data_IF_446478458547
#
_entry.id   IF_446478458547
#
_cell.length_a   1.000
_cell.length_b   1.000
_cell.length_c   1.000
_cell.angle_alpha   90.00
_cell.angle_beta   90.00
_cell.angle_gamma   90.00
#
_symmetry.space_group_name_H-M   'P 1'
#
loop_
_entity.id
_entity.type
_entity.pdbx_description
1 polymer ?
#
# COMPACT_ATOMS: atom_id res chain seq x y z
N UNK A 1 15.54 15.77 12.17
CA UNK A 1 16.16 15.72 10.70
C UNK A 1 15.03 14.89 10.30
N UNK A 2 14.75 14.66 8.60
CA UNK A 2 13.81 14.47 7.87
C UNK A 2 14.06 13.27 7.20
N UNK A 3 13.71 12.34 7.38
CA UNK A 3 13.68 10.55 7.18
C UNK A 3 12.14 10.46 5.73
N UNK A 4 13.04 10.12 4.84
CA UNK A 4 12.12 9.66 3.38
C UNK A 4 12.30 8.47 2.93
N UNK A 5 11.27 7.28 3.17
CA UNK A 5 11.79 5.62 2.78
C UNK A 5 10.49 5.86 1.66
N UNK A 6 11.18 4.45 0.65
CA UNK A 6 10.05 4.21 -0.17
C UNK A 6 10.17 2.63 0.43
N UNK A 7 8.92 2.48 0.10
CA UNK A 7 8.28 1.19 1.06
C UNK A 7 7.05 0.73 0.10
N UNK A 8 6.97 -0.64 0.45
CA UNK A 8 5.63 -1.32 -0.33
C UNK A 8 5.51 -2.96 0.02
N UNK A 9 4.26 -3.71 0.72
CA UNK A 9 4.61 -4.63 1.51
C UNK A 9 4.75 -4.75 3.17
N UNK A 10 4.63 -5.88 3.56
CA UNK A 10 4.79 -5.73 5.01
C UNK A 10 6.36 -5.64 5.40
N UNK A 11 7.22 -5.82 4.98
CA UNK A 11 8.51 -5.66 4.49
C UNK A 11 8.92 -4.37 5.12
N UNK A 12 8.28 -3.63 4.35
CA UNK A 12 8.34 -1.90 4.19
C UNK A 12 7.73 -1.56 5.56
N UNK A 13 6.68 -1.96 5.90
CA UNK A 13 5.89 -1.26 7.35
C UNK A 13 7.09 -1.97 8.23
N UNK A 14 7.14 -3.15 8.75
CA UNK A 14 8.57 -3.36 9.35
C UNK A 14 9.71 -2.52 9.69
N UNK A 15 10.21 -2.14 8.44
CA UNK A 15 11.20 -0.88 8.39
C UNK A 15 10.60 -0.28 9.13
N UNK A 16 9.51 0.97 8.72
CA UNK A 16 9.13 1.53 9.42
C UNK A 16 8.69 1.58 10.60
N UNK A 17 8.79 0.43 11.64
CA UNK A 17 8.51 0.54 12.60
C UNK A 17 10.13 0.42 13.66
N UNK A 18 10.69 0.15 12.97
CA UNK A 18 12.35 0.18 13.02
C UNK A 18 12.83 1.66 13.50
N UNK A 19 12.30 2.15 12.51
CA UNK A 19 12.67 3.84 11.95
C UNK A 19 11.75 4.75 13.13
N UNK A 20 11.17 4.12 13.46
CA UNK A 20 10.18 4.95 14.22
C UNK A 20 10.89 4.51 15.68
N UNK A 21 11.13 3.41 16.29
CA UNK A 21 11.89 3.43 17.16
C UNK A 21 13.03 3.64 17.53
N UNK A 22 13.95 3.44 16.39
CA UNK A 22 15.33 4.15 16.83
C UNK A 22 14.73 5.69 16.69
N UNK A 23 13.68 6.28 16.18
CA UNK A 23 14.00 7.74 16.08
C UNK A 23 12.88 8.39 17.47
N UNK A 24 12.06 7.41 18.36
CA UNK A 24 11.36 7.96 18.81
C UNK A 24 10.09 8.30 18.63
N UNK A 25 9.40 7.97 17.47
CA UNK A 25 7.80 8.12 16.74
C UNK A 25 6.75 7.20 16.86
N UNK A 26 5.82 8.38 16.50
CA UNK A 26 4.50 7.22 16.88
C UNK A 26 4.13 6.69 18.17
N UNK A 27 4.05 5.02 17.93
CA UNK A 27 4.01 4.15 19.31
C UNK A 27 5.35 4.36 20.13
N UNK A 28 5.94 4.66 19.78
CA UNK A 28 7.48 4.58 20.20
C UNK A 28 7.93 5.70 21.12
N UNK A 29 6.93 7.16 20.81
CA UNK A 29 7.80 8.19 21.46
C UNK A 29 7.22 8.63 22.61
N UNK A 30 6.19 8.17 23.61
CA UNK A 30 5.91 8.30 24.83
C UNK A 30 6.85 7.40 25.46
N UNK A 31 7.51 6.08 25.23
CA UNK A 31 8.49 5.80 25.95
C UNK A 31 9.88 6.53 26.74
N UNK A 32 9.80 8.57 26.23
CA UNK A 32 10.73 8.71 26.25
C UNK A 32 11.15 9.69 27.44
N UNK A 33 9.53 9.81 28.65
CA UNK A 33 9.70 10.18 29.61
C UNK A 33 9.98 11.50 29.42
N UNK A 34 9.66 12.49 30.61
CA UNK A 34 9.61 14.02 30.66
C UNK A 34 10.84 14.70 30.45
N UNK A 35 11.94 14.51 30.25
CA UNK A 35 13.10 14.73 29.91
C UNK A 35 14.14 14.45 28.40
N UNK A 36 13.25 13.64 27.64
CA UNK A 36 13.51 13.43 26.66
C UNK A 36 13.92 15.00 25.62
N UNK A 37 14.60 15.69 25.67
CA UNK A 37 14.79 16.61 24.42
C UNK A 37 14.01 16.21 23.45
N UNK A 38 12.92 17.09 23.18
CA UNK A 38 11.71 16.94 21.25
C UNK A 38 13.13 16.83 20.48
N UNK A 39 13.64 15.42 20.39
CA UNK A 39 14.20 15.22 18.86
C UNK A 39 13.13 15.19 17.50
N UNK A 40 13.04 16.27 17.30
CA UNK A 40 12.14 17.26 16.21
C UNK A 40 12.70 15.99 14.75
N UNK A 41 11.83 15.03 14.72
CA UNK A 41 12.04 13.82 13.75
C UNK A 41 11.50 13.48 13.09
N UNK A 42 11.29 13.60 11.75
CA UNK A 42 9.57 13.69 10.59
C UNK A 42 10.13 12.56 9.77
N UNK A 43 9.17 11.24 9.98
CA UNK A 43 9.64 9.85 9.11
C UNK A 43 8.13 10.26 7.77
N UNK A 44 8.85 10.18 6.76
CA UNK A 44 7.75 9.85 5.55
C UNK A 44 7.97 8.67 4.74
N UNK A 45 6.96 8.44 4.40
CA UNK A 45 7.10 6.80 3.13
C UNK A 45 6.53 7.73 1.96
N UNK A 46 7.06 6.89 1.31
CA UNK A 46 6.43 7.12 -0.08
C UNK A 46 6.12 5.52 -0.40
N UNK A 47 4.73 5.29 -0.50
CA UNK A 47 4.33 4.21 -0.30
C UNK A 47 4.05 3.43 -2.30
N UNK A 48 3.98 2.31 -2.44
CA UNK A 48 3.59 1.42 -3.52
C UNK A 48 1.94 1.33 -3.66
N UNK A 49 1.91 1.94 -5.01
CA UNK A 49 0.59 2.19 -4.98
C UNK A 49 0.14 0.96 -6.36
N UNK A 50 1.60 0.16 -6.76
CA UNK A 50 1.17 -1.14 -7.66
C UNK A 50 0.57 -2.28 -7.35
N UNK A 51 -0.22 -2.69 -6.52
CA UNK A 51 -1.17 -3.37 -5.96
C UNK A 51 -2.03 -3.32 -5.97
N UNK A 52 -2.59 -1.99 -6.25
CA UNK A 52 -3.91 -1.03 -5.68
C UNK A 52 -4.54 -1.74 -6.80
N UNK A 53 -5.82 -1.75 -6.32
CA UNK A 53 -7.33 -2.78 -7.20
C UNK A 53 -8.40 -2.26 -7.15
N UNK A 54 -9.25 -2.39 -8.11
CA UNK A 54 -10.80 -2.47 -7.51
C UNK A 54 -11.14 -3.59 -7.39
N UNK A 55 -11.62 -3.77 -6.48
CA UNK A 55 -12.30 -5.25 -6.18
C UNK A 55 -13.65 -5.01 -5.51
N UNK A 56 -14.93 -6.26 -6.14
CA UNK A 56 -16.02 -5.89 -5.53
C UNK A 56 -16.67 -4.07 -5.30
N UNK A 57 -16.63 -3.71 -6.29
CA UNK A 57 -16.56 -2.44 -6.61
C UNK A 57 -15.72 -1.03 -5.36
N UNK A 58 -15.17 -1.57 -4.40
CA UNK A 58 -14.21 -0.66 -3.89
C UNK A 58 -12.76 -0.86 -4.05
N UNK A 59 -12.35 0.58 -3.79
CA UNK A 59 -10.63 0.31 -3.97
C UNK A 59 -9.90 0.23 -2.77
N UNK A 60 -8.95 -1.17 -3.06
CA UNK A 60 -8.20 -1.71 -2.24
C UNK A 60 -7.12 -0.77 -2.20
N UNK A 61 -6.24 -0.51 -1.50
CA UNK A 61 -4.77 -0.53 -1.19
C UNK A 61 -3.91 -0.67 -0.46
N UNK A 62 -3.25 -1.86 -0.83
CA UNK A 62 -2.42 -3.36 -0.04
C UNK A 62 -1.28 -2.70 1.00
N UNK A 63 -0.50 -2.16 0.42
CA UNK A 63 0.23 -1.27 0.76
C UNK A 63 0.27 -0.38 1.72
N UNK A 64 -0.10 0.54 1.49
CA UNK A 64 -0.79 1.73 2.05
C UNK A 64 -1.56 1.65 3.59
N UNK A 65 -2.67 0.49 3.42
CA UNK A 65 -3.28 0.07 4.26
C UNK A 65 -2.25 -0.51 5.20
N UNK A 66 -1.41 -1.55 5.00
CA UNK A 66 -0.31 -2.69 5.22
C UNK A 66 0.57 -1.18 6.69
N UNK A 67 0.84 -0.44 5.74
CA UNK A 67 1.71 0.88 6.36
C UNK A 67 0.83 1.21 7.70
N UNK A 68 -0.42 2.00 6.94
CA UNK A 68 -1.21 2.48 8.42
C UNK A 68 -1.60 1.97 9.29
N UNK A 69 -1.91 0.70 9.16
CA UNK A 69 -2.22 -0.46 10.28
C UNK A 69 -1.28 -0.61 11.20
N UNK A 70 0.12 -1.29 10.81
CA UNK A 70 1.11 -1.62 11.18
C UNK A 70 1.62 -0.88 12.33
N UNK A 71 1.70 0.71 11.52
CA UNK A 71 1.82 1.95 12.09
C UNK A 71 1.48 2.45 13.57
N UNK A 72 0.22 2.45 13.30
CA UNK A 72 -1.13 2.76 13.88
C UNK A 72 -1.34 1.12 15.13
N UNK A 73 -1.08 0.23 14.81
CA UNK A 73 -1.06 -0.91 15.95
C UNK A 73 -2.18 -1.67 16.19
N UNK A 74 -3.14 -1.53 14.35
CA UNK A 74 -4.19 -1.90 14.15
C UNK A 74 -3.76 -4.07 13.85
N UNK A 75 -2.80 -3.79 13.41
CA UNK A 75 -2.53 -5.34 12.74
C UNK A 75 -2.32 -6.71 13.87
N UNK A 76 -2.95 -7.51 13.41
CA UNK A 76 -2.81 -8.76 14.12
C UNK A 76 -1.91 -9.51 14.35
N UNK A 77 -0.74 -9.44 15.74
CA UNK A 77 0.49 -10.01 15.69
C UNK A 77 0.60 -11.32 15.57
N UNK A 78 -0.47 -11.94 15.92
CA UNK A 78 -0.44 -13.65 15.04
C UNK A 78 -0.41 -13.82 14.10
N UNK A 79 -1.43 -13.50 13.44
CA UNK A 79 -1.48 -13.28 11.74
C UNK A 79 -0.50 -13.08 11.29
N UNK A 80 0.24 -11.48 11.58
CA UNK A 80 1.18 -10.51 10.83
C UNK A 80 1.04 -9.80 9.76
N UNK A 81 -0.83 -9.80 9.60
CA UNK A 81 -1.49 -8.89 8.42
C UNK A 81 -2.83 -8.98 8.49
N UNK A 82 -3.09 -7.78 8.21
CA UNK A 82 -5.44 -7.42 8.48
C UNK A 82 -5.32 -7.25 10.05
N UNK A 83 -6.15 -6.55 10.30
CA UNK A 83 -7.10 -6.47 11.57
C UNK A 83 -7.15 -7.43 12.62
N UNK A 84 -6.99 -7.12 14.05
CA UNK A 84 -7.53 -7.64 15.23
C UNK A 84 -8.42 -7.96 15.14
N UNK A 85 -9.43 -8.88 15.26
CA UNK A 85 -10.80 -9.58 15.85
C UNK A 85 -11.38 -9.29 14.36
N UNK A 86 -10.78 -9.03 13.66
CA UNK A 86 -11.25 -9.75 12.56
C UNK A 86 -12.40 -11.09 12.05
N UNK A 87 -13.14 -10.23 11.08
CA UNK A 87 -14.14 -11.51 10.76
C UNK A 87 -14.33 -11.03 9.04
N UNK A 88 -15.00 -12.26 8.64
CA UNK A 88 -14.91 -12.26 7.04
C UNK A 88 -16.43 -12.97 6.67
N UNK A 89 -17.55 -12.41 7.23
CA UNK A 89 -18.67 -12.59 6.60
C UNK A 89 -18.96 -11.98 5.64
N UNK A 90 -18.80 -10.87 4.92
CA UNK A 90 -18.95 -10.10 4.02
C UNK A 90 -17.86 -11.07 2.39
N UNK A 91 -17.37 -11.57 3.00
CA UNK A 91 -16.39 -12.30 2.04
C UNK A 91 -17.37 -13.71 1.89
N UNK A 92 -17.94 -14.79 2.87
CA UNK A 92 -17.93 -15.79 2.79
C UNK A 92 -19.77 -15.37 1.50
N UNK A 93 -20.57 -14.29 2.38
CA UNK A 93 -21.51 -14.44 1.31
C UNK A 93 -21.34 -13.75 0.31
N UNK A 94 -20.22 -12.66 -0.39
CA UNK A 94 -20.02 -12.73 -1.66
C UNK A 94 -19.45 -13.74 -2.34
N UNK A 95 -19.05 -15.24 -1.94
CA UNK A 95 -18.48 -16.33 -2.45
C UNK A 95 -19.80 -16.85 -2.86
N UNK A 96 -20.75 -17.00 -1.91
CA UNK A 96 -22.47 -17.84 -1.63
C UNK A 96 -23.38 -16.48 -3.27
N UNK A 97 -22.69 -15.26 -3.41
CA UNK A 97 -23.69 -14.70 -4.40
C UNK A 97 -22.72 -15.13 -5.77
N UNK A 98 -21.36 -15.79 -5.47
CA UNK A 98 -20.69 -16.54 -6.84
C UNK A 98 -20.14 -15.26 -7.33
N UNK A 99 -19.94 -13.84 -6.65
CA UNK A 99 -19.54 -12.96 -7.25
C UNK A 99 -17.70 -13.20 -7.77
N UNK A 100 -17.33 -12.95 -8.58
CA UNK A 100 -15.74 -12.70 -8.98
C UNK A 100 -15.05 -11.09 -8.40
N UNK A 101 -13.73 -11.47 -7.99
CA UNK A 101 -12.92 -12.12 -8.25
C UNK A 101 -12.98 -12.88 -6.65
N UNK A 102 -13.25 -14.53 -6.90
CA UNK A 102 -12.81 -15.07 -5.56
C UNK A 102 -11.65 -14.91 -4.74
N UNK A 103 -10.63 -14.86 -5.52
CA UNK A 103 -9.29 -15.14 -4.90
C UNK A 103 -8.84 -13.79 -4.10
N UNK A 104 -9.42 -13.00 -3.85
CA UNK A 104 -9.08 -11.54 -3.22
C UNK A 104 -10.26 -11.68 -1.86
N UNK A 105 -9.37 -11.75 -0.74
CA UNK A 105 -10.33 -11.93 0.57
C UNK A 105 -10.51 -10.95 1.36
N UNK A 106 -11.55 -10.45 1.60
CA UNK A 106 -11.85 -8.82 2.55
C UNK A 106 -12.47 -9.32 3.96
N UNK A 107 -11.64 -8.89 4.85
CA UNK A 107 -11.94 -8.56 5.93
C UNK A 107 -12.88 -7.26 5.84
N UNK A 108 -14.05 -7.87 7.31
CA UNK A 108 -15.26 -6.80 7.42
C UNK A 108 -14.88 -5.86 8.12
N UNK A 109 -13.85 -5.59 8.62
CA UNK A 109 -13.05 -4.22 9.52
C UNK A 109 -12.06 -3.53 8.11
N UNK A 110 -11.51 -4.29 7.76
CA UNK A 110 -10.96 -3.59 6.68
C UNK A 110 -11.64 -2.96 5.27
N UNK A 111 -12.83 -3.96 5.37
CA UNK A 111 -14.00 -3.66 3.86
C UNK A 111 -14.58 -1.59 4.56
N UNK A 112 -14.81 -1.73 5.86
CA UNK A 112 -14.56 -0.09 6.16
C UNK A 112 -13.83 1.05 5.88
N UNK A 113 -12.65 0.57 5.84
CA UNK A 113 -11.56 1.33 5.48
C UNK A 113 -11.98 1.40 3.46
N UNK A 114 -12.41 0.28 3.06
CA UNK A 114 -12.11 0.44 1.89
C UNK A 114 -13.73 1.43 0.90
N UNK A 115 -14.64 1.07 2.18
CA UNK A 115 -16.01 2.09 1.35
C UNK A 115 -15.48 3.27 2.41
N UNK A 116 -14.98 3.92 3.36
CA UNK A 116 -14.94 4.99 3.10
C UNK A 116 -13.88 6.02 2.04
N UNK A 117 -12.68 4.88 1.71
CA UNK A 117 -11.75 5.25 0.57
C UNK A 117 -12.54 5.33 -0.93
N UNK A 118 -13.51 4.64 -1.03
CA UNK A 118 -14.34 4.65 -2.23
C UNK A 118 -14.91 5.51 -2.26
N UNK A 119 -16.16 5.80 -1.20
CA UNK A 119 -16.88 7.36 -1.12
C UNK A 119 -15.77 8.62 -1.37
N UNK A 120 -14.82 8.47 -0.79
CA UNK A 120 -14.29 10.07 -0.87
C UNK A 120 -13.61 10.08 -2.12
N UNK A 121 -12.96 8.91 -3.02
CA UNK A 121 -12.84 8.94 -4.48
C UNK A 121 -13.71 9.17 -5.38
N UNK A 122 -15.25 8.80 -5.19
CA UNK A 122 -16.32 9.43 -5.70
C UNK A 122 -16.46 10.75 -5.81
N UNK A 123 -16.27 11.62 -4.44
CA UNK A 123 -16.31 12.45 -4.22
C UNK A 123 -15.13 13.58 -4.63
N UNK A 124 -14.78 13.09 -4.85
CA UNK A 124 -13.22 13.61 -5.99
C UNK A 124 -11.99 13.91 -5.44
N UNK A 125 -11.48 13.55 -4.21
CA UNK A 125 -10.57 13.71 -3.26
C UNK A 125 -9.38 12.44 -3.86
N UNK A 126 -8.20 13.38 -3.69
CA UNK A 126 -7.00 12.52 -3.89
C UNK A 126 -6.46 11.59 -3.36
N UNK A 127 -6.07 10.22 -3.70
CA UNK A 127 -5.42 9.56 -2.78
C UNK A 127 -4.28 9.28 -1.55
N UNK A 128 -3.95 10.93 -2.13
CA UNK A 128 -3.04 11.64 -1.05
C UNK A 128 -4.05 11.69 0.26
N UNK A 129 -4.92 12.67 -0.21
CA UNK A 129 -6.05 13.42 1.03
C UNK A 129 -6.51 12.20 1.99
N UNK A 130 -7.15 11.54 0.86
CA UNK A 130 -7.82 10.32 1.58
C UNK A 130 -7.20 9.51 2.45
N UNK A 131 -5.72 9.17 2.11
CA UNK A 131 -4.62 8.68 2.81
C UNK A 131 -4.61 9.44 4.68
N UNK A 132 -3.89 10.68 4.19
CA UNK A 132 -4.09 11.62 5.59
C UNK A 132 -5.36 11.85 6.22
N UNK A 133 -6.45 11.40 5.36
CA UNK A 133 -7.94 11.52 6.89
C UNK A 133 -8.39 10.17 7.21
N UNK A 134 -7.35 9.18 6.74
CA UNK A 134 -7.88 8.33 7.37
C UNK A 134 -6.75 7.88 8.35
N UNK A 135 -5.47 8.25 7.94
CA UNK A 135 -4.47 8.71 9.03
C UNK A 135 -4.62 9.11 10.34
N UNK A 136 -5.69 9.92 10.51
CA UNK A 136 -6.23 11.06 10.94
C UNK A 136 -7.32 10.15 12.57
N UNK A 137 -7.68 8.75 12.25
CA UNK A 137 -7.91 8.10 12.83
C UNK A 137 -6.60 7.36 13.68
N UNK A 138 -5.88 6.34 12.81
CA UNK A 138 -4.92 5.66 12.89
C UNK A 138 -3.94 6.04 13.60
N UNK A 139 -3.19 7.17 13.34
CA UNK A 139 -2.36 8.28 13.84
C UNK A 139 -1.11 7.40 14.03
N UNK A 140 -0.38 7.12 12.70
CA UNK A 140 0.81 6.07 12.49
C UNK A 140 1.98 6.76 12.90
N UNK A 141 2.10 8.52 13.20
CA UNK A 141 3.28 8.44 13.42
C UNK A 141 4.12 9.02 12.37
N UNK A 142 3.63 8.69 11.25
CA UNK A 142 4.23 9.09 9.92
C UNK A 142 3.60 9.48 8.46
N UNK A 143 4.23 9.93 8.04
CA UNK A 143 3.65 10.53 7.12
C UNK A 143 3.63 9.48 5.60
N UNK A 144 2.06 8.92 5.26
CA UNK A 144 2.21 8.34 4.35
C UNK A 144 1.82 8.82 3.10
N UNK A 145 2.56 8.34 1.80
CA UNK A 145 2.37 9.18 0.91
C UNK A 145 1.81 8.17 -0.24
N UNK A 146 1.25 8.18 -0.95
CA UNK A 146 1.26 6.99 -2.24
C UNK A 146 2.03 7.57 -3.39
N UNK A 147 2.69 7.00 -4.02
CA UNK A 147 3.50 7.31 -4.78
C UNK A 147 3.14 8.08 -6.28
N UNK A 148 1.80 7.71 -6.11
CA UNK A 148 1.13 8.88 -7.61
C UNK A 148 -0.15 9.02 -6.77
N UNK A 149 -0.99 9.81 -7.35
CA UNK A 149 -2.48 10.12 -6.65
C UNK A 149 -3.20 9.54 -8.23
N UNK A 150 -2.00 9.05 -9.51
CA UNK A 150 -3.19 8.68 -10.48
C UNK A 150 -2.86 7.15 -10.83
N UNK A 151 -3.39 6.04 -11.53
CA UNK A 151 -3.24 5.05 -11.02
C UNK A 151 -2.53 4.63 -11.75
N UNK A 152 -1.38 3.35 -10.81
CA UNK A 152 0.09 2.67 -11.53
C UNK A 152 -0.22 1.46 -11.18
N UNK A 153 -1.00 0.79 -11.94
CA UNK A 153 -1.41 -0.90 -11.32
C UNK A 153 -0.60 -1.66 -11.95
N UNK A 154 0.37 -2.76 -11.14
CA UNK A 154 1.22 -3.85 -11.93
C UNK A 154 0.80 -5.45 -12.14
N UNK A 155 0.58 -5.29 -13.18
CA UNK A 155 0.20 -6.48 -14.29
C UNK A 155 1.62 -7.39 -14.35
N UNK A 156 1.18 -8.35 -15.09
CA UNK A 156 1.81 -9.39 -14.68
C UNK A 156 1.79 -10.36 -16.41
N UNK A 157 2.44 -10.15 -16.95
CA UNK A 157 2.14 -10.84 -18.69
C UNK A 157 2.38 -12.45 -18.22
N UNK A 158 1.35 -13.19 -18.11
CA UNK A 158 1.40 -14.92 -18.66
C UNK A 158 0.87 -15.16 -19.95
N UNK A 159 1.21 -16.71 -20.08
CA UNK A 159 0.46 -17.75 -20.97
C UNK A 159 -1.21 -17.92 -20.22
N UNK A 160 -1.91 -17.78 -21.10
CA UNK A 160 -3.20 -18.18 -20.49
C UNK A 160 -3.51 -19.75 -20.36
N UNK A 161 -3.65 -20.47 -19.39
CA UNK A 161 -3.69 -21.63 -19.81
C UNK A 161 -5.27 -22.13 -20.34
N UNK A 162 -5.72 -21.30 -21.04
CA UNK A 162 -7.29 -21.56 -21.23
C UNK A 162 -6.85 -21.30 -22.65
N UNK A 163 -6.27 -20.92 -23.08
CA UNK A 163 -6.31 -20.88 -24.74
C UNK A 163 -4.54 -20.18 -25.13
N UNK A 164 -4.08 -20.41 -24.54
CA UNK A 164 -2.39 -20.32 -24.94
C UNK A 164 -2.03 -18.57 -25.27
N UNK A 165 -2.93 -17.89 -25.09
CA UNK A 165 -2.75 -16.33 -25.37
C UNK A 165 -1.81 -15.51 -24.59
N UNK A 166 -1.22 -14.84 -24.98
CA UNK A 166 -0.51 -13.75 -23.40
C UNK A 166 -1.61 -12.89 -23.20
N UNK A 167 -1.50 -12.88 -22.23
CA UNK A 167 -2.30 -11.89 -21.12
C UNK A 167 -1.69 -10.96 -20.10
N UNK A 168 -2.32 -10.00 -20.01
CA UNK A 168 -1.96 -9.19 -18.73
C UNK A 168 -2.51 -9.43 -17.55
N UNK A 169 -2.65 -9.79 -16.30
CA UNK A 169 -3.18 -9.64 -14.58
C UNK A 169 -3.04 -9.13 -13.94
N UNK A 170 -3.57 -8.37 -12.73
CA UNK A 170 -3.29 -7.85 -12.21
C UNK A 170 -2.11 -9.02 -11.06
N UNK A 171 -1.29 -7.63 -10.44
CA UNK A 171 -0.26 -8.89 -9.76
C UNK A 171 -0.96 -9.59 -8.48
N UNK A 172 -1.94 -8.90 -7.83
CA UNK A 172 -2.45 -9.97 -6.69
C UNK A 172 -3.36 -11.02 -7.59
N UNK A 173 -3.99 -10.98 -8.52
CA UNK A 173 -4.76 -12.32 -9.12
C UNK A 173 -3.11 -13.03 -9.31
N UNK A 174 -2.35 -12.83 -10.22
CA UNK A 174 -0.84 -13.48 -10.33
C UNK A 174 -0.39 -14.50 -9.26
N UNK A 175 -0.55 -13.37 -7.87
CA UNK A 175 -0.02 -13.68 -6.71
C UNK A 175 -0.69 -14.73 -5.83
N UNK A 176 -1.72 -14.40 -6.00
CA UNK A 176 -2.84 -15.88 -5.43
C UNK A 176 -3.08 -16.97 -6.33
N UNK A 177 -3.53 -16.80 -7.61
CA UNK A 177 -3.66 -17.70 -8.13
C UNK A 177 -2.81 -18.60 -9.26
N UNK A 178 -2.19 -17.84 -9.78
CA UNK A 178 -0.80 -17.96 -10.90
C UNK A 178 -0.02 -18.29 -10.87
N UNK A 179 0.99 -17.97 -9.77
CA UNK A 179 2.30 -17.60 -9.36
C UNK A 179 2.82 -19.06 -9.10
N UNK A 180 4.23 -18.94 -10.01
CA UNK A 180 4.83 -20.47 -10.15
C UNK A 180 3.61 -21.76 -11.10
N UNK A 181 2.84 -21.48 -11.59
CA UNK A 181 1.48 -22.28 -12.18
C UNK A 181 1.90 -22.32 -13.30
N UNK A 182 1.81 -21.26 -13.79
CA UNK A 182 1.87 -20.38 -15.43
C UNK A 182 3.31 -20.05 -16.19
N UNK A 183 3.12 -19.86 -17.34
CA UNK A 183 4.59 -19.58 -18.18
C UNK A 183 4.22 -17.73 -17.67
N UNK A 184 5.39 -17.17 -17.10
CA UNK A 184 5.03 -15.62 -17.06
C UNK A 184 6.08 -15.07 -17.98
N UNK A 185 5.89 -14.02 -17.65
CA UNK A 185 7.07 -13.39 -19.42
C UNK A 185 7.62 -12.45 -18.82
N UNK A 186 6.67 -11.04 -18.49
CA UNK A 186 7.14 -9.40 -18.33
C UNK A 186 6.17 -8.94 -16.90
N UNK A 187 6.86 -7.95 -16.28
CA UNK A 187 5.53 -6.84 -15.52
C UNK A 187 5.24 -6.44 -16.63
N UNK A 188 3.70 -5.19 -16.61
CA UNK A 188 3.30 -4.18 -17.41
C UNK A 188 2.95 -3.17 -16.01
N UNK A 189 3.06 -2.00 -16.61
CA UNK A 189 1.89 -0.73 -15.72
C UNK A 189 1.20 -0.44 -16.77
N UNK A 190 0.00 -1.06 -17.33
CA UNK A 190 -0.29 0.01 -18.21
C UNK A 190 -1.19 1.00 -18.50
N UNK A 191 -1.54 1.31 -17.07
CA UNK A 191 -2.27 2.46 -16.37
C UNK A 191 -1.12 3.75 -16.15
N UNK A 192 -0.07 2.95 -15.94
CA UNK A 192 1.40 4.05 -16.08
C UNK A 192 1.90 4.81 -17.26
N UNK A 193 1.29 4.48 -18.32
CA UNK A 193 2.15 4.33 -20.03
C UNK A 193 1.23 5.40 -20.54
N UNK A 194 0.44 5.89 -19.39
CA UNK A 194 -0.91 6.80 -20.43
C UNK A 194 -0.86 7.93 -20.21
N UNK A 195 0.67 7.88 -19.19
CA UNK A 195 1.31 9.68 -18.95
C UNK A 195 1.98 9.76 -20.41
N UNK A 196 1.72 11.44 -21.08
CA UNK A 196 2.54 12.13 -21.81
C UNK A 196 4.46 11.75 -21.62
N UNK A 197 4.73 11.60 -22.30
CA UNK A 197 6.54 11.58 -22.69
C UNK A 197 6.68 13.00 -22.01
N UNK A 198 5.97 14.00 -21.30
CA UNK A 198 5.87 15.31 -20.59
C UNK A 198 6.08 14.92 -19.03
N UNK A 199 5.42 13.91 -19.18
CA UNK A 199 5.42 13.97 -17.54
C UNK A 199 4.69 12.14 -17.33
N UNK A 200 5.53 11.35 -16.77
CA UNK A 200 5.34 10.15 -16.17
C UNK A 200 4.07 10.52 -15.13
N UNK A 201 3.06 9.52 -14.11
CA UNK A 201 2.32 9.53 -13.54
C UNK A 201 2.48 10.46 -12.19
N UNK A 202 1.69 11.39 -12.61
CA UNK A 202 1.93 12.78 -11.29
C UNK A 202 2.02 12.01 -9.71
N UNK A 203 3.15 12.17 -9.23
CA UNK A 203 4.09 12.28 -8.38
C UNK A 203 2.67 12.46 -7.39
N UNK A 204 2.23 11.40 -6.41
CA UNK A 204 1.41 12.32 -4.86
C UNK A 204 1.89 13.34 -4.46
N UNK A 205 0.48 13.91 -4.11
CA UNK A 205 1.07 15.07 -3.50
C UNK A 205 2.32 15.28 -2.53
N UNK A 206 3.54 15.94 -2.52
CA UNK A 206 4.67 15.97 -1.25
C UNK A 206 4.93 14.58 -1.66
N UNK A 207 5.30 13.68 -2.94
CA UNK A 207 5.79 12.34 -2.61
C UNK A 207 7.26 12.46 -3.22
N UNK A 208 7.20 13.80 -4.15
CA UNK A 208 8.75 14.52 -4.44
C UNK A 208 9.03 15.01 -3.34
N UNK A 209 10.35 14.40 -2.43
CA UNK A 209 11.01 15.49 -1.65
C UNK A 209 11.69 16.50 -2.49
N UNK A 210 11.32 17.97 -1.81
CA UNK A 210 11.76 19.44 -2.28
C UNK A 210 12.78 19.27 -1.57
N UNK A 211 14.26 18.64 -2.62
CA UNK A 211 15.71 18.79 -2.04
C UNK A 211 15.90 20.00 -2.55
N UNK A 212 16.69 20.15 -1.25
CA UNK A 212 17.64 20.76 -1.31
C UNK A 212 18.65 20.30 -0.02
N UNK A 213 18.28 19.95 0.37
CA UNK A 213 19.18 18.75 1.33
C UNK A 213 18.36 17.78 1.84
N UNK A 214 17.84 16.84 1.18
CA UNK A 214 17.38 15.46 2.12
C UNK A 214 18.70 14.45 1.32
N UNK A 215 19.62 13.99 1.95
CA UNK A 215 20.53 12.80 1.93
C UNK A 215 19.57 11.65 1.42
N UNK A 216 19.74 11.02 0.13
CA UNK A 216 18.97 9.94 -0.30
C UNK A 216 19.56 8.65 -0.08
N UNK A 217 19.08 7.96 1.08
CA UNK A 217 20.15 6.78 1.12
C UNK A 217 19.50 5.14 2.06
N UNK A 218 18.03 5.25 2.13
CA UNK A 218 17.35 4.19 2.79
C UNK A 218 16.26 3.43 1.63
N UNK A 219 16.27 2.63 0.87
CA UNK A 219 15.52 1.87 0.67
C UNK A 219 15.16 0.64 1.51
N UNK A 220 13.67 0.51 1.65
CA UNK A 220 13.04 -0.82 2.60
C UNK A 220 13.83 -2.40 1.72
N UNK A 221 13.71 -2.97 2.73
CA UNK A 221 13.60 -4.52 1.74
C UNK A 221 12.38 -5.28 1.48
N UNK A 222 11.97 -4.12 0.60
CA UNK A 222 10.68 -4.89 0.14
C UNK A 222 11.50 -5.55 -1.18
N UNK A 223 10.53 -6.29 -1.43
CA UNK A 223 10.91 -7.72 -2.85
C UNK A 223 11.92 -6.27 -4.12
N UNK A 224 13.34 -6.32 -4.21
CA UNK A 224 13.25 -5.56 -5.40
C UNK A 224 12.80 -6.82 -6.49
N UNK A 225 12.13 -5.87 -7.31
CA UNK A 225 11.96 -6.72 -8.72
C UNK A 225 13.06 -6.71 -9.63
N UNK A 226 14.02 -7.65 -9.36
CA UNK A 226 15.19 -7.29 -10.72
C UNK A 226 15.07 -7.10 -11.46
N UNK A 227 15.78 -6.56 -12.34
CA UNK A 227 16.06 -5.89 -13.63
C UNK A 227 16.57 -7.28 -14.40
N UNK A 228 15.73 -8.15 -15.01
CA UNK A 228 16.86 -9.13 -15.85
C UNK A 228 15.95 -8.07 -17.58
#
# INVERSE_FOLDING_TARGET
MKVTVLVGGVGGARFLLGVQQLLGLGQFGAAQGPNAAARDHELSAVVNIGDDAWIHGVRVCPDLDTCMYTLGGGVDPQRGWGHRDETWHAKEELARYGVQPDWFGLGDRDLATHLVRTQMLGAGYPLSQITAALCDRWNPGARLLPASDDRCETHVVITDPHDGTRRAIHFQEWWVRYRAKVPTHSFASPSCTSCSPRWPCRAGDGAIPRTRSADPRTKSSGVPMSRQ
#
